data_IF_057870400419
#
_entry.id   IF_057870400419
#
_cell.length_a   1.000
_cell.length_b   1.000
_cell.length_c   1.000
_cell.angle_alpha   90.00
_cell.angle_beta   90.00
_cell.angle_gamma   90.00
#
_symmetry.space_group_name_H-M   'P 1'
#
loop_
_entity.id
_entity.type
_entity.pdbx_description
1 polymer ?
#
# COMPACT_ATOMS: atom_id res chain seq x y z
N UNK A 1 48.17 -1.15 -32.70
CA UNK A 1 47.42 -0.19 -32.15
C UNK A 1 46.03 -0.92 -32.27
N UNK A 2 45.73 -0.82 -33.59
CA UNK A 2 44.18 -1.55 -33.72
C UNK A 2 44.04 -3.03 -32.87
N UNK A 3 45.25 -3.54 -32.44
CA UNK A 3 45.32 -5.24 -31.70
C UNK A 3 44.92 -5.34 -30.50
N UNK A 4 45.24 -3.56 -29.47
CA UNK A 4 45.20 -3.10 -28.24
C UNK A 4 43.82 -2.96 -28.35
N UNK A 5 43.05 -2.31 -28.94
CA UNK A 5 41.33 -1.91 -29.48
C UNK A 5 40.64 -3.75 -29.50
N UNK A 6 40.91 -4.36 -30.44
CA UNK A 6 40.09 -5.45 -30.49
C UNK A 6 40.59 -6.41 -29.14
N UNK A 7 41.53 -6.33 -28.50
CA UNK A 7 41.68 -7.22 -27.30
C UNK A 7 40.94 -6.33 -26.32
N UNK A 8 40.47 -5.07 -26.00
CA UNK A 8 39.67 -4.46 -25.15
C UNK A 8 38.46 -4.79 -25.48
N UNK A 9 37.76 -4.96 -26.87
CA UNK A 9 36.87 -4.97 -26.88
C UNK A 9 36.14 -6.67 -26.85
N UNK A 10 37.10 -7.16 -26.84
CA UNK A 10 37.00 -8.60 -26.66
C UNK A 10 36.91 -9.14 -25.31
N UNK A 11 37.79 -8.33 -24.35
CA UNK A 11 37.20 -8.61 -23.29
C UNK A 11 36.05 -7.68 -22.17
N UNK A 12 35.94 -6.70 -22.72
CA UNK A 12 34.45 -5.86 -22.47
C UNK A 12 33.43 -7.18 -22.93
N UNK A 13 33.28 -7.59 -23.92
CA UNK A 13 32.27 -9.13 -24.63
C UNK A 13 32.46 -9.83 -23.89
N UNK A 14 33.25 -10.51 -23.33
CA UNK A 14 33.31 -11.16 -22.22
C UNK A 14 33.12 -11.14 -21.08
N UNK A 15 33.77 -9.86 -20.85
CA UNK A 15 33.48 -9.23 -19.11
C UNK A 15 31.40 -9.48 -19.30
N UNK A 16 31.04 -8.35 -20.12
CA UNK A 16 29.49 -8.25 -20.49
C UNK A 16 28.73 -9.63 -21.51
N UNK A 17 29.66 -10.91 -21.46
CA UNK A 17 28.96 -12.16 -21.98
C UNK A 17 27.19 -12.49 -21.46
N UNK A 18 27.04 -13.36 -22.16
CA UNK A 18 25.67 -13.87 -22.04
C UNK A 18 24.91 -14.06 -20.39
N UNK A 19 25.67 -14.65 -19.69
CA UNK A 19 26.20 -15.22 -18.52
C UNK A 19 26.38 -13.88 -17.37
N UNK A 20 26.66 -12.95 -17.13
CA UNK A 20 27.48 -11.55 -17.08
C UNK A 20 25.86 -10.60 -17.14
N UNK A 21 25.12 -10.37 -18.41
CA UNK A 21 23.61 -9.94 -18.66
C UNK A 21 22.76 -10.83 -18.12
N UNK A 22 22.52 -11.79 -18.28
CA UNK A 22 21.76 -12.67 -17.35
C UNK A 22 21.60 -12.87 -15.87
N UNK A 23 22.77 -12.42 -15.41
CA UNK A 23 23.31 -12.11 -14.31
C UNK A 23 22.98 -11.04 -13.11
N UNK A 24 23.32 -10.13 -14.55
CA UNK A 24 22.08 -8.62 -14.06
C UNK A 24 20.77 -8.59 -14.33
N UNK A 25 20.18 -9.27 -15.11
CA UNK A 25 18.70 -9.35 -15.60
C UNK A 25 18.12 -10.01 -14.50
N UNK A 26 18.75 -11.15 -13.88
CA UNK A 26 18.20 -12.10 -12.80
C UNK A 26 18.19 -11.12 -11.26
N UNK A 27 19.32 -10.14 -10.98
CA UNK A 27 19.52 -9.22 -9.40
C UNK A 27 18.39 -8.14 -10.19
N UNK A 28 18.46 -7.47 -11.40
CA UNK A 28 17.00 -6.66 -11.56
C UNK A 28 16.18 -7.51 -11.57
N UNK A 29 15.61 -8.36 -11.43
CA UNK A 29 14.41 -9.46 -11.29
C UNK A 29 13.99 -9.20 -10.42
N UNK A 30 15.02 -9.67 -9.31
CA UNK A 30 14.45 -9.69 -7.75
C UNK A 30 14.30 -8.20 -7.41
N UNK A 31 14.92 -6.98 -7.93
CA UNK A 31 14.73 -5.96 -7.02
C UNK A 31 13.81 -5.35 -7.74
N UNK A 32 13.23 -5.43 -9.01
CA UNK A 32 12.35 -4.13 -9.05
C UNK A 32 10.20 -5.30 -9.34
N UNK A 33 10.55 -6.59 -9.46
CA UNK A 33 9.17 -6.97 -9.05
C UNK A 33 8.60 -7.13 -7.56
N UNK A 34 9.65 -7.76 -6.92
CA UNK A 34 9.85 -7.89 -5.16
C UNK A 34 9.46 -6.28 -4.21
N UNK A 35 10.06 -5.81 -4.54
CA UNK A 35 10.14 -4.38 -3.76
C UNK A 35 9.28 -3.55 -4.22
N UNK A 36 9.31 -3.21 -5.60
CA UNK A 36 8.81 -1.78 -6.60
C UNK A 36 6.93 -2.27 -6.75
N UNK A 37 6.55 -3.61 -6.75
CA UNK A 37 5.32 -3.96 -7.07
C UNK A 37 4.23 -3.68 -5.63
N UNK A 38 3.55 -2.73 -6.10
CA UNK A 38 2.50 -2.81 -4.90
C UNK A 38 2.02 -4.45 -4.35
N UNK A 39 1.64 -4.37 -2.97
CA UNK A 39 1.23 -5.69 -2.19
C UNK A 39 0.08 -5.88 -3.01
N UNK A 40 -0.41 -7.20 -3.80
CA UNK A 40 -1.26 -7.03 -4.45
C UNK A 40 -2.59 -7.00 -3.33
N UNK A 41 -4.04 -5.67 -4.29
CA UNK A 41 -5.00 -5.57 -3.72
C UNK A 41 -5.67 -6.92 -3.06
N UNK A 42 -5.90 -6.97 -1.96
CA UNK A 42 -6.92 -7.98 -1.16
C UNK A 42 -8.17 -7.10 -1.56
N UNK A 43 -9.59 -7.95 -2.02
CA UNK A 43 -10.30 -7.97 -1.52
C UNK A 43 -10.96 -7.89 0.02
N UNK A 44 -10.63 -9.14 0.91
CA UNK A 44 -10.70 -9.01 1.94
C UNK A 44 -9.52 -8.86 2.47
N UNK A 45 -9.48 -7.62 3.83
CA UNK A 45 -8.30 -7.35 4.82
C UNK A 45 -8.58 -7.18 5.96
N UNK A 46 -7.30 -7.53 6.35
CA UNK A 46 -7.22 -7.57 7.93
C UNK A 46 -6.99 -6.22 8.92
N UNK A 47 -7.58 -5.92 10.15
CA UNK A 47 -7.42 -4.79 10.31
C UNK A 47 -5.92 -3.60 10.38
N UNK A 48 -4.71 -4.46 10.42
CA UNK A 48 -3.15 -4.42 9.77
C UNK A 48 -3.41 -3.80 8.23
N UNK A 49 -3.43 -4.48 7.50
CA UNK A 49 -3.67 -4.65 6.24
C UNK A 49 -4.72 -3.32 5.78
N UNK A 50 -5.63 -3.17 6.21
CA UNK A 50 -6.57 -1.83 6.13
C UNK A 50 -5.46 -0.46 6.78
N UNK A 51 -5.13 -0.33 7.60
CA UNK A 51 -4.22 0.63 8.05
C UNK A 51 -3.12 0.58 7.23
N UNK A 52 -2.46 -0.29 6.73
CA UNK A 52 -1.25 -0.23 4.96
C UNK A 52 -1.93 0.43 4.14
N UNK A 53 -3.13 0.03 3.66
CA UNK A 53 -3.68 0.42 2.84
C UNK A 53 -4.26 1.99 3.00
N UNK A 54 -4.72 2.40 3.83
CA UNK A 54 -5.18 3.95 4.55
C UNK A 54 -3.93 4.68 4.67
N UNK A 55 -2.25 3.68 4.75
CA UNK A 55 -1.05 4.25 5.42
C UNK A 55 -1.58 5.01 6.76
N UNK A 56 -2.07 4.29 7.40
CA UNK A 56 -2.62 4.75 9.00
C UNK A 56 -1.16 4.15 9.37
N UNK A 57 0.04 4.66 9.52
CA UNK A 57 1.00 4.05 10.28
C UNK A 57 1.60 4.99 11.45
N UNK A 58 2.30 4.59 12.73
CA UNK A 58 2.75 5.38 13.74
C UNK A 58 4.45 5.64 12.57
N UNK A 59 4.83 6.75 13.76
CA UNK A 59 6.25 7.05 13.41
C UNK A 59 7.85 6.30 13.37
N UNK A 60 7.28 5.00 13.23
CA UNK A 60 7.90 4.07 13.18
C UNK A 60 7.86 3.20 11.88
N UNK A 61 6.75 3.74 11.17
CA UNK A 61 6.25 2.96 9.79
C UNK A 61 5.55 1.80 10.62
N UNK A 62 4.95 1.28 11.16
CA UNK A 62 4.39 0.45 11.90
C UNK A 62 2.67 0.43 11.58
N UNK A 63 1.64 -0.23 11.18
CA UNK A 63 0.68 -0.14 11.09
C UNK A 63 0.18 0.27 12.21
N UNK A 64 -0.95 0.88 12.19
CA UNK A 64 -2.08 1.53 13.97
C UNK A 64 -3.23 0.67 13.23
N UNK A 65 -4.02 -0.07 14.20
CA UNK A 65 -5.05 -0.33 14.25
C UNK A 65 -6.30 0.02 15.28
N UNK A 66 -6.00 1.08 16.34
CA UNK A 66 -6.64 1.53 17.00
C UNK A 66 -7.52 2.60 16.24
N UNK A 67 -7.93 2.96 15.55
CA UNK A 67 -8.42 4.08 14.67
C UNK A 67 -9.48 3.39 14.05
N UNK A 68 -9.20 2.32 13.15
CA UNK A 68 -10.06 1.31 12.33
C UNK A 68 -11.22 0.53 13.42
N UNK A 69 -10.29 -0.07 14.57
CA UNK A 69 -11.09 -0.86 16.00
C UNK A 69 -11.98 -0.06 16.25
N UNK A 70 -11.93 1.22 16.65
CA UNK A 70 -12.55 2.26 17.05
C UNK A 70 -13.97 2.70 16.19
N UNK A 71 -13.78 3.08 14.70
CA UNK A 71 -14.33 3.41 14.09
C UNK A 71 -15.69 2.16 13.72
N UNK A 72 -14.76 1.00 13.66
CA UNK A 72 -15.64 -0.20 13.47
C UNK A 72 -16.45 -0.76 14.70
N UNK A 73 -16.16 -0.16 15.77
CA UNK A 73 -17.37 -0.24 17.26
C UNK A 73 -18.26 0.77 16.91
N UNK A 74 -18.22 2.07 16.24
CA UNK A 74 -19.28 2.61 16.43
C UNK A 74 -21.10 2.15 16.18
N UNK A 75 -21.83 2.97 16.95
CA UNK A 75 -23.19 2.38 16.68
C UNK A 75 -23.76 2.85 15.64
N UNK A 76 -24.25 2.10 15.31
CA UNK A 76 -25.33 1.83 13.54
C UNK A 76 -25.19 3.88 12.75
N UNK A 77 -26.34 4.40 13.87
CA UNK A 77 -26.53 5.54 13.81
C UNK A 77 -25.35 6.76 13.54
N UNK A 78 -24.26 6.29 13.86
CA UNK A 78 -22.60 7.29 14.12
C UNK A 78 -21.97 6.79 12.96
N UNK A 79 -21.96 5.58 11.79
CA UNK A 79 -21.50 5.65 10.67
C UNK A 79 -20.65 4.92 11.17
N UNK A 80 -20.97 3.39 11.40
CA UNK A 80 -19.22 2.57 11.35
C UNK A 80 -18.93 2.25 10.60
N UNK A 81 -18.10 1.96 10.69
CA UNK A 81 -16.83 1.16 9.39
C UNK A 81 -17.33 -0.35 8.92
N UNK A 82 -17.80 -0.72 7.73
CA UNK A 82 -18.22 -1.88 7.28
C UNK A 82 -16.91 -3.17 7.77
N UNK A 83 -17.58 -3.91 8.28
CA UNK A 83 -16.64 -5.43 8.64
C UNK A 83 -17.64 -6.91 8.74
N UNK A 84 -16.71 -7.71 8.64
CA UNK A 84 -17.42 -9.04 8.42
C UNK A 84 -17.01 -9.85 9.26
N UNK A 85 -17.33 -10.74 10.34
CA UNK A 85 -16.97 -11.49 11.32
C UNK A 85 -16.36 -13.12 10.03
N UNK A 86 -15.70 -13.49 10.21
CA UNK A 86 -15.92 -15.18 9.54
C UNK A 86 -15.17 -16.02 10.29
N UNK A 87 -16.62 -16.85 11.32
CA UNK A 87 -15.96 -16.97 12.43
C UNK A 87 -15.51 -16.28 13.48
N UNK A 88 -14.62 -16.09 14.05
CA UNK A 88 -13.80 -15.18 15.20
C UNK A 88 -12.51 -13.92 14.42
N UNK A 89 -12.71 -14.47 13.06
CA UNK A 89 -11.46 -13.55 12.38
C UNK A 89 -12.32 -12.29 11.84
N UNK A 90 -12.08 -11.20 11.90
CA UNK A 90 -12.22 -9.96 11.82
C UNK A 90 -11.79 -9.41 10.21
N UNK A 91 -12.67 -9.16 9.44
CA UNK A 91 -11.93 -8.75 7.94
C UNK A 91 -12.98 -7.70 7.50
N UNK A 92 -12.63 -6.56 6.76
CA UNK A 92 -13.23 -6.04 6.10
C UNK A 92 -12.74 -5.74 4.54
N UNK A 93 -14.25 -5.53 3.92
CA UNK A 93 -13.84 -5.60 2.47
C UNK A 93 -13.64 -4.36 1.82
N UNK A 94 -12.89 -4.38 1.00
CA UNK A 94 -12.13 -2.96 -0.53
C UNK A 94 -12.93 -1.80 -0.35
N UNK A 95 -13.56 -2.83 -1.20
CA UNK A 95 -14.98 -1.84 -1.74
C UNK A 95 -15.83 -0.94 -0.93
N UNK A 96 -16.02 -1.66 0.37
CA UNK A 96 -17.37 -0.92 1.10
C UNK A 96 -16.28 -0.22 1.80
N UNK A 97 -14.91 -0.29 2.56
CA UNK A 97 -14.11 0.78 3.38
C UNK A 97 -13.38 2.00 2.60
N UNK A 98 -13.26 1.58 1.43
CA UNK A 98 -13.34 2.90 0.32
C UNK A 98 -14.67 3.85 0.66
N UNK A 99 -15.86 3.06 0.20
CA UNK A 99 -17.17 3.62 -0.27
C UNK A 99 -17.01 4.69 1.23
N UNK A 100 -16.81 3.80 2.43
CA UNK A 100 -17.17 4.41 3.89
C UNK A 100 -16.17 6.00 3.97
N UNK A 101 -14.97 5.32 3.74
CA UNK A 101 -14.28 6.09 3.81
C UNK A 101 -14.43 7.82 3.06
N UNK A 102 -15.10 7.66 1.29
CA UNK A 102 -15.71 8.92 1.04
C UNK A 102 -16.92 9.60 1.69
N UNK A 103 -17.58 8.57 2.39
CA UNK A 103 -18.78 9.17 3.00
C UNK A 103 -18.36 9.87 4.32
N UNK A 104 -17.40 9.21 5.16
CA UNK A 104 -16.82 9.44 6.07
C UNK A 104 -16.13 11.30 6.08
N UNK A 105 -15.70 11.43 5.00
CA UNK A 105 -15.16 12.84 4.38
C UNK A 105 -16.08 13.69 4.22
N UNK A 106 -16.79 13.04 3.51
CA UNK A 106 -18.03 13.89 3.52
C UNK A 106 -18.90 14.60 4.31
N UNK A 107 -19.25 13.72 5.27
CA UNK A 107 -19.57 14.23 7.12
C UNK A 107 -19.16 14.92 7.58
N UNK A 108 -18.04 14.90 7.67
CA UNK A 108 -16.51 15.80 7.93
C UNK A 108 -16.73 16.87 7.68
N UNK A 109 -16.82 17.03 6.59
CA UNK A 109 -17.03 18.42 6.11
C UNK A 109 -18.28 19.23 6.20
N UNK A 110 -19.35 18.93 6.12
CA UNK A 110 -20.63 19.43 6.43
C UNK A 110 -20.53 19.48 8.35
N UNK A 111 -20.24 18.90 8.64
CA UNK A 111 -19.92 19.24 10.25
C UNK A 111 -19.18 20.27 10.64
N UNK A 112 -17.67 20.52 9.73
CA UNK A 112 -16.97 21.44 9.71
C UNK A 112 -18.02 22.83 9.15
N UNK A 113 -18.08 22.79 7.94
CA UNK A 113 -19.21 24.00 7.59
C UNK A 113 -20.18 24.36 8.73
N UNK A 114 -21.24 23.36 9.05
CA UNK A 114 -21.84 23.76 10.21
C UNK A 114 -21.70 24.28 11.08
N UNK A 115 -20.18 24.29 11.55
CA UNK A 115 -19.75 24.67 12.84
C UNK A 115 -18.64 26.05 12.50
N UNK A 116 -18.43 26.57 11.28
CA UNK A 116 -17.97 27.79 10.74
C UNK A 116 -19.38 28.72 10.86
N UNK A 117 -20.71 28.41 10.44
CA UNK A 117 -21.72 29.12 10.51
C UNK A 117 -22.24 29.27 11.66
N UNK A 118 -21.91 28.82 12.64
CA UNK A 118 -22.18 28.99 14.21
C UNK A 118 -21.60 30.12 14.40
N UNK A 119 -20.11 29.63 14.37
CA UNK A 119 -19.20 30.84 15.11
C UNK A 119 -19.31 32.21 13.90
N UNK A 120 -19.58 32.56 12.98
CA UNK A 120 -20.15 33.43 12.27
C UNK A 120 -21.46 34.07 12.44
#
# INVERSE_FOLDING_TARGET
MLDKYSNLKQKLDQLFDRTTLDAIALLLAEFEPAKISPEPLLDWMTASQLARYWQLVNANGEPTTAGIMKWARRPEDEHPLPHAYMGDLLRFHRDDVDAWAKEEAGRRRTQNEKRRLRIA
#
